data_IF_295436300826
#
_entry.id   IF_295436300826
#
_cell.length_a   1.000
_cell.length_b   1.000
_cell.length_c   1.000
_cell.angle_alpha   90.00
_cell.angle_beta   90.00
_cell.angle_gamma   90.00
#
_symmetry.space_group_name_H-M   'P 1'
#
loop_
_entity.id
_entity.type
_entity.pdbx_description
1 polymer ?
#
# COMPACT_ATOMS: atom_id res chain seq x y z
N UNK A 1 -17.03 -12.27 -42.30
CA UNK A 1 -16.66 -12.97 -41.63
C UNK A 1 -15.50 -13.10 -41.74
N UNK A 2 -14.63 -12.36 -41.99
CA UNK A 2 -13.38 -11.84 -41.16
C UNK A 2 -11.83 -12.53 -41.07
N UNK A 3 -11.15 -12.34 -42.10
CA UNK A 3 -10.14 -12.98 -41.96
C UNK A 3 -9.22 -13.41 -40.82
N UNK A 4 -9.51 -13.11 -39.83
CA UNK A 4 -8.57 -13.60 -38.50
C UNK A 4 -8.31 -14.90 -37.98
N UNK A 5 -9.09 -16.34 -38.47
CA UNK A 5 -8.70 -17.40 -37.59
C UNK A 5 -7.58 -17.77 -38.26
N UNK A 6 -7.11 -17.54 -39.43
CA UNK A 6 -5.71 -18.57 -40.04
C UNK A 6 -4.23 -18.39 -39.92
N UNK A 7 -4.24 -17.26 -38.86
CA UNK A 7 -2.67 -16.42 -38.76
C UNK A 7 -2.35 -16.80 -37.74
N UNK A 8 -2.86 -17.67 -36.50
CA UNK A 8 -2.45 -18.48 -35.71
C UNK A 8 -2.07 -19.49 -35.34
N UNK A 9 -2.17 -20.31 -36.55
CA UNK A 9 -1.25 -21.73 -37.11
C UNK A 9 -0.21 -21.99 -37.20
N UNK A 10 0.51 -21.02 -37.41
CA UNK A 10 2.02 -21.29 -37.89
C UNK A 10 3.23 -20.43 -37.29
N UNK A 11 2.94 -20.60 -36.25
CA UNK A 11 4.02 -20.27 -35.31
C UNK A 11 4.28 -21.69 -34.40
N UNK A 12 4.25 -22.65 -34.63
CA UNK A 12 4.27 -23.84 -33.80
C UNK A 12 5.05 -24.88 -34.21
N UNK A 13 5.12 -24.78 -35.05
CA UNK A 13 5.91 -25.85 -36.00
C UNK A 13 7.53 -25.26 -36.95
N UNK A 14 8.29 -24.66 -35.79
CA UNK A 14 9.99 -24.95 -36.35
C UNK A 14 10.41 -25.57 -35.19
N UNK A 15 11.00 -26.84 -35.35
CA UNK A 15 11.49 -27.67 -34.49
C UNK A 15 13.65 -27.24 -34.94
N UNK A 16 13.57 -26.67 -34.34
CA UNK A 16 15.10 -26.11 -34.53
C UNK A 16 15.74 -25.61 -33.22
N UNK A 17 16.73 -26.50 -32.42
CA UNK A 17 17.10 -27.00 -31.19
C UNK A 17 17.98 -25.96 -30.79
N UNK A 18 17.18 -25.71 -29.16
CA UNK A 18 18.26 -25.35 -28.22
C UNK A 18 18.97 -24.02 -27.69
N UNK A 19 19.11 -22.73 -28.91
CA UNK A 19 19.79 -21.81 -29.07
C UNK A 19 18.80 -20.29 -28.86
N UNK A 20 17.28 -20.94 -29.59
CA UNK A 20 16.29 -19.84 -29.49
C UNK A 20 15.27 -19.53 -28.37
N UNK A 21 15.40 -21.01 -27.46
CA UNK A 21 14.86 -20.51 -26.50
C UNK A 21 15.12 -19.20 -25.42
N UNK A 22 16.92 -19.68 -25.13
CA UNK A 22 17.68 -18.52 -24.04
C UNK A 22 17.09 -17.09 -24.98
N UNK A 23 17.29 -17.19 -26.29
CA UNK A 23 17.20 -15.35 -26.42
C UNK A 23 15.59 -15.21 -26.24
N UNK A 24 14.65 -16.39 -26.20
CA UNK A 24 13.56 -15.38 -25.85
C UNK A 24 13.23 -15.33 -24.65
N UNK A 25 13.42 -15.99 -24.21
CA UNK A 25 14.31 -15.68 -22.21
C UNK A 25 14.66 -14.25 -21.93
N UNK A 26 15.49 -14.60 -22.75
CA UNK A 26 16.82 -12.95 -22.68
C UNK A 26 16.02 -11.87 -22.74
N UNK A 27 14.89 -11.92 -24.06
CA UNK A 27 14.40 -10.93 -24.60
C UNK A 27 13.03 -10.32 -23.68
N UNK A 28 12.42 -11.56 -22.69
CA UNK A 28 11.15 -11.12 -21.92
C UNK A 28 11.72 -10.43 -20.81
N UNK A 29 13.16 -10.96 -19.95
CA UNK A 29 13.77 -10.65 -18.97
C UNK A 29 14.06 -9.21 -19.52
N UNK A 30 14.51 -8.54 -20.61
CA UNK A 30 15.25 -7.22 -21.12
C UNK A 30 14.37 -6.39 -20.87
N UNK A 31 13.00 -6.76 -21.38
CA UNK A 31 11.34 -5.75 -21.55
C UNK A 31 10.95 -5.86 -20.22
N UNK A 32 11.12 -6.50 -19.47
CA UNK A 32 10.65 -6.25 -18.28
C UNK A 32 11.41 -5.60 -16.91
N UNK A 33 12.89 -5.72 -17.18
CA UNK A 33 14.09 -4.98 -16.56
C UNK A 33 13.56 -3.90 -17.19
N UNK A 34 13.40 -3.09 -18.24
CA UNK A 34 13.26 -1.79 -18.83
C UNK A 34 11.79 -1.30 -18.38
N UNK A 35 10.57 -2.13 -18.16
CA UNK A 35 9.44 -1.58 -17.57
C UNK A 35 9.56 -1.26 -16.34
N UNK A 36 10.17 -2.49 -15.48
CA UNK A 36 10.62 -1.81 -13.87
C UNK A 36 11.38 -0.71 -13.40
N UNK A 37 12.45 -0.32 -14.47
CA UNK A 37 12.88 0.60 -14.66
C UNK A 37 12.47 1.85 -14.71
N UNK A 38 11.22 1.84 -15.64
CA UNK A 38 10.75 3.07 -16.28
C UNK A 38 9.76 3.39 -15.05
N UNK A 39 8.75 2.62 -14.69
CA UNK A 39 8.22 2.58 -13.52
C UNK A 39 8.64 3.32 -12.07
N UNK A 40 10.06 2.39 -12.12
CA UNK A 40 10.68 3.15 -10.96
C UNK A 40 10.72 4.70 -11.12
N UNK A 41 11.24 5.12 -12.68
CA UNK A 41 11.01 6.44 -13.00
C UNK A 41 9.82 7.46 -12.92
N UNK A 42 8.57 6.89 -13.15
CA UNK A 42 7.33 7.75 -13.29
C UNK A 42 7.17 7.55 -11.32
N UNK A 43 7.57 6.85 -10.39
CA UNK A 43 7.35 7.11 -9.02
C UNK A 43 8.89 7.78 -8.36
N UNK A 44 9.17 8.78 -9.41
CA UNK A 44 9.86 9.62 -8.88
C UNK A 44 8.95 10.40 -7.72
N UNK A 45 8.88 9.90 -6.21
CA UNK A 45 7.91 10.38 -5.14
C UNK A 45 8.70 11.94 -5.08
N UNK A 46 8.09 12.82 -5.55
CA UNK A 46 8.78 14.08 -5.10
C UNK A 46 9.05 14.32 -3.66
N UNK A 47 10.09 14.79 -3.09
CA UNK A 47 10.53 15.11 -2.07
C UNK A 47 9.64 16.11 -1.55
N UNK A 48 9.81 15.92 -0.25
CA UNK A 48 9.72 17.67 0.51
C UNK A 48 9.49 18.40 -0.24
N UNK A 49 8.82 19.17 -0.60
CA UNK A 49 9.15 20.61 -1.88
C UNK A 49 10.14 21.26 -1.19
N UNK A 50 11.11 22.28 -1.63
CA UNK A 50 12.00 23.09 -1.07
C UNK A 50 11.27 24.02 -0.50
N UNK A 51 11.23 24.70 0.71
CA UNK A 51 10.49 25.70 1.80
C UNK A 51 9.19 24.94 2.13
N UNK A 52 8.82 23.59 2.31
CA UNK A 52 7.76 23.40 2.91
C UNK A 52 8.29 23.25 4.65
N UNK A 53 7.82 24.62 5.10
CA UNK A 53 7.38 24.65 6.94
C UNK A 53 7.04 23.44 7.22
N UNK A 54 7.72 22.78 8.54
CA UNK A 54 6.55 21.80 9.42
C UNK A 54 5.90 22.53 10.25
N UNK A 55 4.67 22.21 10.42
CA UNK A 55 3.23 22.66 10.95
C UNK A 55 3.16 21.77 12.12
N UNK A 56 3.39 21.74 13.48
CA UNK A 56 3.09 21.11 14.53
C UNK A 56 1.41 21.24 14.56
N UNK A 57 0.97 19.48 14.31
CA UNK A 57 -0.55 18.99 14.00
C UNK A 57 -0.96 18.58 15.24
N UNK A 58 -0.35 18.74 16.39
CA UNK A 58 -0.63 18.13 17.67
C UNK A 58 -0.99 16.65 18.11
N UNK A 59 0.12 16.18 17.10
CA UNK A 59 -0.48 14.51 16.42
C UNK A 59 -0.77 13.92 18.08
N UNK A 60 0.08 13.90 19.32
CA UNK A 60 -0.25 13.27 20.52
C UNK A 60 -1.25 14.00 21.35
N UNK A 61 -1.54 14.68 21.08
CA UNK A 61 -2.90 15.57 21.58
C UNK A 61 -3.98 14.56 20.82
N UNK A 62 -4.31 15.22 19.69
CA UNK A 62 -5.52 14.43 18.79
C UNK A 62 -5.55 12.77 19.15
N UNK A 63 -4.39 12.17 19.17
CA UNK A 63 -4.43 10.58 19.46
C UNK A 63 -5.23 10.12 21.01
N UNK A 64 -4.76 11.27 21.70
CA UNK A 64 -5.52 11.32 23.22
C UNK A 64 -6.68 11.54 23.24
N UNK A 65 -7.18 12.59 22.78
CA UNK A 65 -8.77 12.83 22.55
C UNK A 65 -9.22 11.62 22.18
N UNK A 66 -8.86 10.94 20.81
CA UNK A 66 -9.40 10.07 20.11
C UNK A 66 -9.58 8.94 21.18
N UNK A 67 -9.14 8.47 21.93
CA UNK A 67 -9.09 7.53 22.57
C UNK A 67 -10.02 7.80 24.13
N UNK A 68 -9.54 9.13 24.06
CA UNK A 68 -10.58 9.23 25.41
C UNK A 68 -12.04 9.76 25.15
N UNK A 69 -12.28 9.95 23.61
CA UNK A 69 -13.60 10.05 22.61
C UNK A 69 -14.32 9.23 22.69
N UNK A 70 -13.79 8.27 21.90
CA UNK A 70 -14.25 6.27 21.58
C UNK A 70 -13.91 5.63 22.12
N UNK A 71 -13.08 4.99 22.58
CA UNK A 71 -12.65 4.08 23.10
C UNK A 71 -12.83 4.03 24.76
N UNK A 72 -12.83 4.86 25.11
CA UNK A 72 -13.31 4.79 26.91
C UNK A 72 -14.63 4.46 26.91
N UNK A 73 -14.80 3.81 28.51
CA UNK A 73 -15.31 2.71 29.13
C UNK A 73 -17.21 3.33 28.87
N UNK A 74 -16.84 4.57 28.66
CA UNK A 74 -18.51 5.42 28.26
C UNK A 74 -18.21 6.33 27.74
N UNK A 75 -17.83 6.34 26.32
CA UNK A 75 -17.95 7.26 25.00
C UNK A 75 -18.00 8.17 24.72
N UNK A 76 -18.16 9.48 24.95
CA UNK A 76 -18.67 10.65 24.52
C UNK A 76 -19.45 10.62 23.36
N UNK A 77 -18.98 10.23 22.46
CA UNK A 77 -19.56 9.96 21.19
C UNK A 77 -20.54 9.05 20.81
N UNK A 78 -22.19 9.21 20.28
CA UNK A 78 -22.27 7.67 20.02
C UNK A 78 -22.38 6.74 18.89
N UNK A 79 -22.27 5.78 18.72
CA UNK A 79 -21.99 4.86 17.63
C UNK A 79 -22.65 5.40 15.89
N UNK A 80 -23.32 6.38 15.80
CA UNK A 80 -22.96 7.26 14.37
C UNK A 80 -22.03 7.83 14.60
N UNK A 81 -21.59 8.98 15.53
CA UNK A 81 -20.65 9.85 15.20
C UNK A 81 -19.46 8.88 14.90
N UNK A 82 -19.24 7.95 15.41
CA UNK A 82 -18.03 6.47 14.86
C UNK A 82 -18.03 6.39 13.90
N UNK A 83 -19.24 5.84 13.38
CA UNK A 83 -19.12 5.60 11.93
C UNK A 83 -19.08 7.03 11.10
N UNK A 84 -19.65 8.07 11.62
CA UNK A 84 -19.43 8.92 10.23
C UNK A 84 -17.55 9.67 10.48
N UNK A 85 -17.03 8.89 11.38
CA UNK A 85 -15.70 9.55 11.96
C UNK A 85 -14.42 8.23 10.76
N UNK A 86 -14.77 7.00 11.31
CA UNK A 86 -14.22 5.31 10.77
C UNK A 86 -14.91 5.08 9.47
N UNK A 87 -15.66 5.12 9.22
CA UNK A 87 -16.57 4.74 8.48
C UNK A 87 -17.04 3.62 8.29
N UNK A 88 -17.02 3.17 9.33
CA UNK A 88 -17.36 1.71 9.92
C UNK A 88 -18.12 1.72 11.14
N UNK A 89 -18.48 0.30 11.08
CA UNK A 89 -19.34 -0.13 12.61
C UNK A 89 -18.41 -0.44 13.72
N UNK A 90 -18.89 0.03 14.63
CA UNK A 90 -17.76 -0.35 15.93
C UNK A 90 -17.68 -1.75 16.22
N UNK A 91 -18.57 -2.50 16.35
CA UNK A 91 -18.70 -4.09 16.34
C UNK A 91 -17.52 -4.36 15.38
N UNK A 92 -17.44 -4.39 13.86
CA UNK A 92 -16.69 -4.56 13.30
C UNK A 92 -14.92 -3.63 13.55
N UNK A 93 -14.96 -3.03 13.79
CA UNK A 93 -13.69 -2.51 14.33
C UNK A 93 -12.75 -3.39 15.00
N UNK A 94 -13.95 -3.53 16.41
CA UNK A 94 -13.08 -4.19 17.28
C UNK A 94 -13.16 -5.81 17.03
N UNK A 95 -14.02 -6.27 16.24
CA UNK A 95 -13.64 -7.73 15.25
C UNK A 95 -12.37 -7.29 14.63
N UNK A 96 -12.33 -6.74 13.71
CA UNK A 96 -10.88 -6.37 12.75
C UNK A 96 -9.68 -6.12 13.79
N UNK A 97 -9.96 -5.75 15.11
CA UNK A 97 -8.77 -5.13 16.00
C UNK A 97 -8.20 -6.35 17.03
N UNK A 98 -9.25 -7.45 16.80
CA UNK A 98 -8.69 -8.47 17.29
C UNK A 98 -8.50 -9.36 17.07
N UNK A 99 -8.74 -9.43 15.71
CA UNK A 99 -7.43 -10.30 14.56
C UNK A 99 -6.64 -9.58 14.27
N UNK A 100 -6.15 -8.50 14.21
CA UNK A 100 -5.02 -7.55 13.81
C UNK A 100 -3.91 -7.42 15.10
N UNK A 101 -4.67 -7.55 16.00
CA UNK A 101 -3.64 -6.88 16.96
C UNK A 101 -2.51 -7.44 17.84
N UNK A 102 -2.50 -8.64 17.23
CA UNK A 102 -1.34 -9.51 17.73
C UNK A 102 -0.92 -9.91 16.75
N UNK A 103 -0.64 -9.31 15.32
CA UNK A 103 0.61 -9.17 14.14
C UNK A 103 1.52 -7.98 14.65
N UNK A 104 2.51 -8.40 13.94
CA UNK A 104 3.96 -7.39 14.71
C UNK A 104 3.51 -6.62 13.92
N UNK A 105 3.23 -6.25 12.72
CA UNK A 105 2.93 -5.04 12.48
C UNK A 105 2.24 -3.91 12.53
N UNK A 106 1.09 -4.03 13.30
CA UNK A 106 0.42 -3.15 14.31
C UNK A 106 0.88 -3.13 15.66
N UNK A 107 2.20 -3.11 16.29
CA UNK A 107 2.72 -2.40 16.87
C UNK A 107 3.06 -0.96 16.82
N UNK A 108 2.68 -0.26 17.43
CA UNK A 108 3.72 1.61 17.85
C UNK A 108 5.32 1.17 17.75
N UNK A 109 5.73 1.83 16.79
CA UNK A 109 7.46 1.87 17.09
C UNK A 109 7.88 3.05 17.53
N UNK A 110 8.89 2.85 17.89
CA UNK A 110 9.31 4.50 18.24
C UNK A 110 9.85 5.52 17.25
N UNK A 111 10.17 6.87 17.14
CA UNK A 111 10.44 7.27 15.72
C UNK A 111 11.74 7.77 16.05
N UNK A 112 12.66 8.39 15.03
CA UNK A 112 13.76 8.81 15.28
C UNK A 112 14.09 10.11 16.04
N UNK A 113 12.76 10.66 16.71
CA UNK A 113 12.86 11.86 18.15
C UNK A 113 12.65 11.06 19.26
N UNK A 114 12.30 9.06 19.46
CA UNK A 114 12.24 8.79 20.47
C UNK A 114 10.85 8.77 20.99
N UNK A 115 9.87 9.19 20.10
CA UNK A 115 7.99 9.05 20.22
C UNK A 115 7.75 7.98 19.84
N UNK A 116 6.92 7.51 20.53
CA UNK A 116 5.81 6.36 19.98
C UNK A 116 5.26 6.98 18.74
N UNK A 117 5.39 6.20 17.58
CA UNK A 117 5.12 6.38 16.06
C UNK A 117 3.97 5.68 15.93
N UNK A 118 2.84 6.30 15.81
CA UNK A 118 1.56 5.56 15.15
C UNK A 118 2.18 6.12 13.64
N UNK A 119 1.89 4.84 13.28
CA UNK A 119 2.79 5.20 11.54
C UNK A 119 2.10 6.07 10.16
N UNK A 120 3.12 7.35 10.34
CA UNK A 120 3.37 7.50 8.80
C UNK A 120 4.29 8.54 8.82
N UNK A 121 5.36 8.22 8.37
CA UNK A 121 6.63 9.68 7.25
C UNK A 121 6.96 8.55 5.83
N UNK A 122 7.10 9.14 4.86
CA UNK A 122 8.24 10.20 4.70
C UNK A 122 7.36 11.35 4.90
#
# INVERSE_FOLDING_TARGET
>A
MNSCGKAIQNFFDDDSKADHHQQRVAMVIQHHTFLLEQYAQQFQHGGSVVGRKYKNRKREKHYQNLMEDYFCERPLFSPVNFHRRLLMRIELFYHILNDVAHEPCFSMKIDACGRQSDRTRP
#
